data_IF_895363113317
#
_entry.id   IF_895363113317
#
_cell.length_a   1.000
_cell.length_b   1.000
_cell.length_c   1.000
_cell.angle_alpha   90.00
_cell.angle_beta   90.00
_cell.angle_gamma   90.00
#
_symmetry.space_group_name_H-M   'P 1'
#
loop_
_entity.id
_entity.type
_entity.pdbx_description
1 polymer ?
#
# COMPACT_ATOMS: atom_id res chain seq x y z
N UNK A 1 -0.64 50.77 45.85
CA UNK A 1 -1.95 49.68 46.69
C UNK A 1 -1.21 48.95 45.10
N UNK A 2 -0.69 47.54 45.31
CA UNK A 2 -0.95 46.46 44.31
C UNK A 2 -1.81 45.71 44.29
N UNK A 3 -2.88 45.67 43.19
CA UNK A 3 -3.81 44.89 43.10
C UNK A 3 -3.33 43.44 42.24
N UNK A 4 -3.42 42.65 42.76
CA UNK A 4 -3.25 40.87 42.07
C UNK A 4 -4.22 40.87 41.26
N UNK A 5 -4.48 40.62 40.47
CA UNK A 5 -5.66 40.07 39.13
C UNK A 5 -4.88 38.74 38.72
N UNK A 6 -5.77 37.50 39.23
CA UNK A 6 -5.70 35.98 39.25
C UNK A 6 -6.89 35.71 38.08
N UNK A 7 -6.15 34.74 37.51
CA UNK A 7 -7.44 33.36 37.07
C UNK A 7 -7.92 33.70 35.96
N UNK A 8 -7.48 33.29 34.89
CA UNK A 8 -8.76 32.05 34.46
C UNK A 8 -7.85 31.35 33.07
N UNK A 9 -7.66 29.78 33.57
CA UNK A 9 -7.06 29.21 33.42
C UNK A 9 -8.70 29.01 32.06
N UNK A 10 -8.43 28.52 30.59
CA UNK A 10 -8.89 28.11 29.23
C UNK A 10 -8.73 26.74 29.31
N UNK A 11 -9.81 25.73 30.29
CA UNK A 11 -9.87 24.38 30.05
C UNK A 11 -10.64 24.17 28.38
N UNK A 12 -9.69 23.56 27.57
CA UNK A 12 -10.26 23.56 25.97
C UNK A 12 -10.76 21.90 26.13
N UNK A 13 -11.90 21.48 26.05
CA UNK A 13 -12.57 20.28 26.13
C UNK A 13 -12.23 19.68 24.27
N UNK A 14 -10.60 18.76 24.53
CA UNK A 14 -10.48 17.99 23.73
C UNK A 14 -11.77 16.96 23.53
N UNK A 15 -12.84 17.05 22.25
CA UNK A 15 -13.51 16.31 22.09
C UNK A 15 -12.59 14.86 21.54
N UNK A 16 -12.41 14.61 22.03
CA UNK A 16 -11.92 13.14 21.31
C UNK A 16 -13.45 12.28 20.90
N UNK A 17 -13.36 12.53 18.78
CA UNK A 17 -14.57 12.21 18.32
C UNK A 17 -14.03 10.39 18.55
N UNK A 18 -15.58 9.68 18.66
CA UNK A 18 -15.01 8.91 19.28
C UNK A 18 -15.23 7.97 17.11
N UNK A 19 -13.44 7.33 17.25
CA UNK A 19 -13.48 6.56 15.95
C UNK A 19 -14.15 5.35 16.41
N UNK A 20 -15.02 5.31 15.33
CA UNK A 20 -15.93 4.05 15.26
C UNK A 20 -14.97 2.97 14.46
N UNK A 21 -13.83 2.55 15.29
CA UNK A 21 -13.06 1.59 14.51
C UNK A 21 -14.16 0.30 13.61
N UNK A 22 -14.49 1.05 12.24
CA UNK A 22 -14.56 -0.02 11.62
C UNK A 22 -13.98 -1.55 11.52
N UNK A 23 -14.34 -2.51 12.19
CA UNK A 23 -13.96 -3.59 12.12
C UNK A 23 -12.90 -3.97 11.22
N UNK A 24 -13.34 -3.54 9.85
CA UNK A 24 -13.30 -4.72 8.74
C UNK A 24 -11.86 -3.99 7.81
N UNK A 25 -11.60 -2.34 8.47
CA UNK A 25 -10.77 -1.38 7.56
C UNK A 25 -9.34 -1.39 7.93
N UNK A 26 -8.12 -0.71 7.22
CA UNK A 26 -7.32 -0.09 7.54
C UNK A 26 -6.49 1.00 6.35
N UNK A 27 -5.71 1.83 7.16
CA UNK A 27 -5.22 2.84 6.15
C UNK A 27 -4.08 2.00 5.68
N UNK A 28 -3.95 2.05 4.04
CA UNK A 28 -3.25 0.99 3.40
C UNK A 28 -2.18 2.33 2.05
N UNK A 29 -0.61 1.89 2.22
CA UNK A 29 -0.24 2.51 1.71
C UNK A 29 0.51 1.35 0.75
N UNK A 30 1.08 1.57 -0.99
CA UNK A 30 1.49 1.45 -1.51
C UNK A 30 3.30 1.83 -1.49
N UNK A 31 3.74 0.76 -1.25
CA UNK A 31 5.42 1.08 -1.13
C UNK A 31 6.15 0.68 -2.48
N UNK A 32 7.24 1.54 -2.96
CA UNK A 32 8.33 1.02 -3.74
C UNK A 32 9.84 0.73 -2.27
N UNK A 33 10.33 -0.10 -2.79
CA UNK A 33 11.43 -0.40 -2.06
C UNK A 33 12.78 -0.31 -2.89
N UNK A 34 13.51 0.75 -2.78
CA UNK A 34 14.98 0.83 -3.51
C UNK A 34 16.05 0.65 -2.71
N UNK A 35 17.19 -0.36 -3.17
CA UNK A 35 18.17 -0.54 -2.69
C UNK A 35 19.03 0.85 -2.93
N UNK A 36 19.28 1.38 -3.64
CA UNK A 36 20.13 2.58 -4.10
C UNK A 36 18.97 3.85 -4.71
N UNK A 37 19.96 4.90 -4.21
CA UNK A 37 18.91 6.30 -4.60
C UNK A 37 18.67 6.18 -6.30
N UNK A 38 17.92 6.62 -7.10
CA UNK A 38 17.70 6.61 -8.11
C UNK A 38 18.68 7.21 -9.01
N UNK A 39 19.53 7.72 -9.96
CA UNK A 39 20.54 8.49 -10.44
C UNK A 39 19.39 9.29 -11.21
N UNK A 40 17.95 9.32 -11.91
CA UNK A 40 17.18 9.79 -12.15
C UNK A 40 16.33 9.64 -11.27
N UNK A 41 15.43 10.62 -10.82
CA UNK A 41 13.58 10.49 -10.34
C UNK A 41 12.68 10.23 -10.92
N UNK A 42 12.25 8.64 -11.37
CA UNK A 42 11.08 8.29 -12.09
C UNK A 42 9.56 8.43 -10.78
N UNK A 43 8.27 7.88 -11.92
CA UNK A 43 7.45 7.90 -11.24
C UNK A 43 7.11 6.61 -11.25
N UNK A 44 6.39 6.46 -9.72
CA UNK A 44 5.61 5.22 -9.55
C UNK A 44 4.38 5.32 -9.40
N UNK A 45 3.33 4.42 -10.40
CA UNK A 45 1.80 4.66 -9.82
C UNK A 45 1.25 3.25 -9.38
N UNK A 46 0.56 3.46 -8.22
CA UNK A 46 -0.18 2.56 -7.76
C UNK A 46 -1.88 2.27 -8.09
N UNK A 47 -2.29 1.34 -8.55
CA UNK A 47 -3.33 0.91 -9.03
C UNK A 47 -4.44 0.21 -8.00
N UNK A 48 -5.20 0.96 -7.35
CA UNK A 48 -5.91 0.12 -6.03
C UNK A 48 -7.25 -0.76 -7.19
N UNK A 49 -7.75 -1.69 -6.51
CA UNK A 49 -8.60 -2.70 -6.84
C UNK A 49 -8.02 -2.99 -8.07
N UNK A 50 -9.25 -4.50 -8.65
CA UNK A 50 -8.87 -4.39 -9.77
C UNK A 50 -10.12 -5.50 -10.26
N UNK A 51 -10.51 -6.04 -11.22
CA UNK A 51 -11.65 -7.18 -11.62
C UNK A 51 -11.92 -8.07 -10.67
N UNK A 52 -10.48 -8.65 -9.87
CA UNK A 52 -10.77 -9.89 -9.01
C UNK A 52 -11.25 -9.56 -7.45
N UNK A 53 -11.43 -7.76 -7.14
CA UNK A 53 -12.05 -7.18 -5.86
C UNK A 53 -13.41 -8.35 -5.80
N UNK A 54 -13.74 -8.55 -4.48
CA UNK A 54 -14.52 -8.71 -4.27
C UNK A 54 -14.61 -8.27 -2.65
N UNK A 55 -16.53 -8.68 -1.78
CA UNK A 55 -16.54 -8.40 -0.75
C UNK A 55 -15.62 -6.82 -0.38
N UNK A 56 -15.34 -5.87 -0.76
CA UNK A 56 -15.28 -4.92 -0.18
C UNK A 56 -16.05 -3.29 -0.15
N UNK A 57 -15.94 -2.98 1.05
CA UNK A 57 -16.86 -1.53 1.05
C UNK A 57 -16.05 -0.67 0.14
N UNK A 58 -15.07 -0.30 0.90
CA UNK A 58 -14.04 0.70 0.16
C UNK A 58 -12.52 -0.38 -0.61
N UNK A 59 -12.23 0.46 -1.70
CA UNK A 59 -11.21 -0.43 -2.55
C UNK A 59 -9.83 1.02 -2.35
N UNK A 60 -10.00 1.96 -1.54
CA UNK A 60 -8.91 3.28 -1.45
C UNK A 60 -8.90 3.97 -3.02
N UNK A 61 -7.91 4.43 -2.79
CA UNK A 61 -8.05 5.17 -4.09
C UNK A 61 -6.27 5.08 -4.87
N UNK A 62 -6.34 5.04 -6.61
CA UNK A 62 -4.89 5.06 -6.78
C UNK A 62 -4.24 5.94 -6.89
N UNK A 63 -2.87 5.86 -6.81
CA UNK A 63 -2.35 6.95 -6.23
C UNK A 63 -1.04 6.95 -6.88
N UNK A 64 0.33 8.34 -7.05
CA UNK A 64 1.32 8.24 -7.82
C UNK A 64 2.09 9.05 -6.90
N UNK A 65 3.37 8.52 -7.33
CA UNK A 65 4.91 9.14 -6.22
C UNK A 65 5.73 8.73 -7.14
N UNK A 66 6.51 10.33 -6.93
CA UNK A 66 8.21 10.39 -7.71
C UNK A 66 8.96 9.70 -6.66
N UNK A 67 9.57 8.84 -6.89
CA UNK A 67 10.59 8.26 -6.36
C UNK A 67 12.17 8.54 -6.87
N UNK A 68 12.73 9.19 -5.60
CA UNK A 68 14.08 9.92 -5.88
C UNK A 68 14.80 9.66 -4.15
N UNK A 69 14.95 8.81 -3.61
CA UNK A 69 15.30 8.78 -2.30
C UNK A 69 15.38 6.50 -2.47
N UNK A 70 16.07 6.49 -2.00
CA UNK A 70 17.08 5.12 -1.35
C UNK A 70 16.00 5.45 -0.64
N UNK A 71 15.56 3.44 -0.69
CA UNK A 71 14.49 3.07 0.85
C UNK A 71 13.11 3.04 0.60
N UNK A 72 12.40 2.75 1.43
CA UNK A 72 10.61 2.86 1.24
C UNK A 72 10.14 4.47 0.34
N UNK A 73 9.75 4.13 -0.81
CA UNK A 73 9.17 5.29 -1.18
C UNK A 73 7.43 4.67 -1.14
N UNK A 74 6.80 5.36 -0.31
CA UNK A 74 5.18 5.38 0.06
C UNK A 74 4.59 5.97 -0.37
N UNK A 75 3.61 5.85 -0.65
CA UNK A 75 2.06 6.92 -1.19
C UNK A 75 0.81 5.95 -0.85
N UNK A 76 -0.06 7.27 0.10
CA UNK A 76 -0.85 6.35 0.98
C UNK A 76 -2.10 5.80 -0.40
N UNK A 77 -2.98 4.90 -0.41
CA UNK A 77 -3.69 4.26 -1.43
C UNK A 77 -5.45 5.28 -0.52
N UNK A 78 -5.20 4.97 0.83
CA UNK A 78 -6.44 5.50 2.00
C UNK A 78 -6.82 4.29 2.78
N UNK A 79 -8.17 4.88 2.47
CA UNK A 79 -8.77 3.93 3.47
C UNK A 79 -9.55 2.47 2.45
N UNK A 80 -8.90 1.45 3.05
CA UNK A 80 -10.02 -0.06 2.44
C UNK A 80 -10.16 -0.88 3.87
N UNK A 81 -11.90 -1.38 3.77
CA UNK A 81 -12.61 -2.16 4.09
C UNK A 81 -13.16 -2.90 3.22
N UNK A 82 -12.79 -4.10 4.11
CA UNK A 82 -14.19 -5.32 3.56
C UNK A 82 -15.05 -5.31 4.18
N UNK A 83 -16.21 -5.87 3.01
CA UNK A 83 -17.58 -6.26 3.61
C UNK A 83 -17.66 -7.28 4.36
N UNK A 84 -18.35 -7.24 5.56
CA UNK A 84 -18.77 -7.90 6.28
C UNK A 84 -20.20 -8.38 6.69
N UNK A 85 -20.67 -7.96 5.51
CA UNK A 85 -22.47 -7.85 5.77
C UNK A 85 -22.91 -8.86 5.29
N UNK A 86 -24.00 -9.60 6.14
CA UNK A 86 -24.60 -10.42 5.81
C UNK A 86 -25.92 -10.91 5.05
N UNK A 87 -25.53 -10.90 3.57
CA UNK A 87 -26.80 -11.49 3.39
C UNK A 87 -27.10 -13.08 2.75
N UNK A 88 -28.27 -13.99 2.87
CA UNK A 88 -28.50 -15.15 3.31
C UNK A 88 -28.28 -15.79 1.75
N UNK A 89 -27.41 -16.27 1.77
CA UNK A 89 -27.29 -17.71 2.88
C UNK A 89 -26.31 -17.50 3.70
N UNK A 90 -25.18 -16.49 3.30
CA UNK A 90 -24.26 -15.83 4.04
C UNK A 90 -23.49 -14.59 3.68
N UNK A 91 -23.46 -14.31 2.18
CA UNK A 91 -22.84 -13.07 1.69
C UNK A 91 -21.47 -13.28 1.44
N UNK A 92 -21.30 -11.92 2.35
CA UNK A 92 -19.73 -12.03 2.21
C UNK A 92 -19.16 -11.89 3.56
N UNK A 93 -19.87 -12.00 4.36
CA UNK A 93 -19.45 -12.71 5.95
C UNK A 93 -18.89 -14.35 5.77
N UNK A 94 -19.14 -14.97 5.31
CA UNK A 94 -19.08 -16.42 4.82
C UNK A 94 -17.51 -16.48 3.62
N UNK A 95 -17.43 -15.36 2.79
CA UNK A 95 -16.17 -15.05 1.94
C UNK A 95 -14.84 -14.50 2.44
N UNK A 96 -14.17 -14.69 1.92
CA UNK A 96 -12.75 -14.13 1.92
C UNK A 96 -12.89 -12.76 0.99
N UNK A 97 -13.02 -11.55 1.80
CA UNK A 97 -12.57 -10.25 1.02
C UNK A 97 -11.23 -9.98 0.51
N UNK A 98 -11.33 -9.62 -1.16
CA UNK A 98 -10.39 -9.65 -1.68
C UNK A 98 -10.05 -8.20 -2.33
N UNK A 99 -8.82 -7.98 -2.20
CA UNK A 99 -8.76 -6.33 -2.69
C UNK A 99 -7.01 -6.34 -3.21
N UNK A 100 -7.29 -6.13 -4.66
CA UNK A 100 -5.87 -5.87 -5.61
C UNK A 100 -5.04 -4.74 -5.35
N UNK A 101 -3.98 -5.07 -5.70
CA UNK A 101 -3.03 -3.76 -5.59
C UNK A 101 -1.98 -3.89 -6.89
N UNK A 102 -1.83 -3.01 -7.70
CA UNK A 102 -0.66 -3.14 -8.75
C UNK A 102 0.14 -2.10 -8.82
N UNK A 103 1.21 -2.22 -9.02
CA UNK A 103 2.13 -0.66 -9.19
C UNK A 103 2.83 -1.01 -10.60
N UNK A 104 3.20 0.30 -11.39
CA UNK A 104 4.10 0.31 -12.42
C UNK A 104 4.91 1.85 -12.39
N UNK A 105 6.35 1.65 -12.88
CA UNK A 105 6.87 3.13 -13.08
C UNK A 105 7.25 3.24 -14.53
N UNK A 106 7.53 4.36 -14.91
CA UNK A 106 8.03 5.41 -16.02
C UNK A 106 9.38 6.27 -15.97
N UNK A 107 9.55 7.20 -16.66
CA UNK A 107 10.48 7.59 -16.87
C UNK A 107 11.62 6.98 -17.09
N UNK A 108 12.07 5.95 -17.98
CA UNK A 108 13.06 5.05 -18.18
C UNK A 108 13.50 3.94 -17.47
N UNK A 109 12.63 3.72 -16.00
CA UNK A 109 12.25 2.89 -15.15
C UNK A 109 11.10 1.70 -15.76
N UNK A 110 11.56 0.62 -16.09
CA UNK A 110 10.33 -0.38 -16.29
C UNK A 110 10.18 -1.71 -15.26
N UNK A 111 9.72 -1.34 -13.95
CA UNK A 111 9.41 -2.30 -12.75
C UNK A 111 7.49 -2.20 -12.87
N UNK A 112 7.59 -3.25 -12.88
CA UNK A 112 5.92 -3.21 -12.63
C UNK A 112 5.62 -4.61 -11.42
N UNK A 113 4.20 -4.85 -10.80
CA UNK A 113 4.04 -5.94 -9.92
C UNK A 113 2.71 -5.64 -9.42
N UNK A 114 2.24 -6.71 -8.76
CA UNK A 114 0.66 -7.19 -8.21
C UNK A 114 0.66 -7.78 -7.09
N UNK A 115 -0.66 -7.93 -6.69
CA UNK A 115 -0.87 -9.12 -5.69
C UNK A 115 -2.04 -8.60 -5.34
N UNK A 116 -2.83 -9.76 -5.02
CA UNK A 116 -4.68 -9.49 -4.46
C UNK A 116 -3.83 -9.87 -2.84
N UNK A 117 -4.71 -8.59 -1.93
CA UNK A 117 -4.34 -8.69 -0.56
C UNK A 117 -6.28 -9.46 -0.09
N UNK A 118 -5.77 -10.40 0.69
CA UNK A 118 -7.20 -11.32 1.22
C UNK A 118 -7.24 -10.69 2.84
N UNK A 119 -8.90 -10.09 3.04
CA UNK A 119 -9.02 -9.97 4.15
C UNK A 119 -9.69 -10.81 5.13
N UNK A 120 -9.44 -11.39 6.21
CA UNK A 120 -9.71 -12.26 6.98
C UNK A 120 -10.30 -11.71 8.36
N UNK A 121 -11.99 -10.90 8.71
CA UNK A 121 -12.28 -10.46 10.07
C UNK A 121 -12.90 -11.48 10.70
N UNK A 122 -12.34 -11.22 11.74
CA UNK A 122 -12.63 -12.47 12.79
C UNK A 122 -13.22 -11.92 13.98
N UNK A 123 -13.87 -12.08 14.81
CA UNK A 123 -14.95 -11.09 15.88
C UNK A 123 -14.06 -10.38 16.42
N UNK A 124 -13.24 -10.52 16.71
CA UNK A 124 -11.90 -9.55 17.59
C UNK A 124 -10.33 -8.41 16.64
N UNK A 125 -10.17 -9.52 15.33
CA UNK A 125 -8.86 -9.43 15.08
C UNK A 125 -9.12 -9.49 13.49
N UNK A 126 -8.71 -8.76 12.93
CA UNK A 126 -8.71 -9.20 11.30
C UNK A 126 -7.28 -9.33 10.73
N UNK A 127 -7.17 -9.83 9.78
CA UNK A 127 -5.71 -10.44 9.15
C UNK A 127 -5.76 -10.05 8.12
N UNK A 128 -4.54 -9.36 7.75
CA UNK A 128 -4.41 -9.34 5.93
C UNK A 128 -3.17 -10.51 5.51
N UNK A 129 -3.55 -11.01 4.34
CA UNK A 129 -2.70 -12.17 3.70
C UNK A 129 -2.51 -11.68 2.33
N UNK A 130 -1.59 -11.69 1.78
CA UNK A 130 -0.63 -11.54 0.09
C UNK A 130 -1.11 -13.28 -0.14
N UNK A 131 -1.46 -12.55 -1.35
CA UNK A 131 -1.74 -13.80 -2.57
C UNK A 131 -1.48 -13.74 -4.33
N UNK A 132 -0.58 -14.47 -4.69
CA UNK A 132 -0.66 -14.35 -6.36
C UNK A 132 0.36 -13.01 -6.41
N UNK A 133 1.15 -12.57 -5.07
CA UNK A 133 1.99 -11.75 -5.41
C UNK A 133 3.23 -11.85 -6.00
N UNK A 134 4.03 -10.78 -6.70
CA UNK A 134 4.30 -10.68 -7.55
C UNK A 134 6.33 -10.96 -6.26
N UNK A 135 7.43 -11.48 -7.26
CA UNK A 135 8.42 -11.69 -6.65
C UNK A 135 8.64 -10.40 -5.58
N UNK A 136 9.26 -10.79 -4.55
CA UNK A 136 9.86 -9.33 -3.49
C UNK A 136 8.80 -8.68 -2.64
N UNK A 137 7.67 -9.40 -3.34
CA UNK A 137 6.31 -8.49 -2.33
C UNK A 137 5.99 -8.58 -0.63
N UNK A 138 5.77 -7.90 -0.33
CA UNK A 138 5.87 -7.78 1.52
C UNK A 138 4.58 -7.10 2.43
N UNK A 139 3.88 -7.33 2.96
CA UNK A 139 3.11 -6.90 4.07
C UNK A 139 3.40 -6.74 5.24
N UNK A 140 3.61 -4.97 5.52
CA UNK A 140 4.04 -4.29 6.64
C UNK A 140 2.85 -3.87 7.37
N UNK A 141 3.29 -3.87 9.10
CA UNK A 141 1.97 -2.89 9.93
C UNK A 141 2.78 -1.42 10.10
N UNK A 142 4.06 -1.62 9.52
CA UNK A 142 4.62 0.04 9.42
C UNK A 142 5.56 0.28 8.48
N UNK A 143 5.53 1.31 8.00
CA UNK A 143 6.67 2.27 7.61
C UNK A 143 8.01 1.56 7.32
N UNK A 144 8.09 0.24 7.34
CA UNK A 144 9.39 -0.55 7.56
C UNK A 144 9.41 -1.38 6.40
N UNK A 145 10.70 -1.96 6.19
CA UNK A 145 11.04 -2.89 5.36
C UNK A 145 10.78 -3.93 6.28
N UNK A 146 10.04 -5.18 5.71
CA UNK A 146 9.94 -6.02 6.29
C UNK A 146 9.36 -7.88 5.19
N UNK A 147 9.63 -8.68 6.10
CA UNK A 147 9.72 -10.29 5.18
C UNK A 147 7.79 -10.22 5.44
N UNK A 148 7.59 -10.08 6.15
CA UNK A 148 5.84 -11.20 6.64
C UNK A 148 4.79 -10.65 5.12
N UNK A 149 4.57 -12.20 5.00
CA UNK A 149 3.32 -12.52 3.49
C UNK A 149 1.77 -11.98 4.57
N UNK A 150 1.95 -12.01 5.73
CA UNK A 150 0.77 -11.68 6.85
C UNK A 150 1.08 -10.88 7.46
N UNK A 151 -0.22 -10.37 8.21
CA UNK A 151 -0.40 -9.75 9.78
C UNK A 151 -1.91 -9.70 9.88
N UNK A 152 -2.00 -9.67 11.46
CA UNK A 152 -3.66 -9.47 11.53
C UNK A 152 -3.21 -8.50 13.15
N UNK A 153 -4.42 -7.42 13.26
CA UNK A 153 -4.63 -6.72 14.25
C UNK A 153 -6.23 -6.61 14.94
N UNK A 154 -6.18 -6.08 16.18
CA UNK A 154 -7.24 -5.95 17.05
C UNK A 154 -8.09 -4.77 16.72
N UNK A 155 -9.54 -5.22 16.80
CA UNK A 155 -9.99 -3.99 15.94
C UNK A 155 -10.23 -2.51 17.22
N UNK A 156 -9.75 -2.95 18.03
CA UNK A 156 -9.62 -1.61 19.37
C UNK A 156 -8.73 -0.64 18.72
N UNK A 157 -8.09 -0.79 17.20
CA UNK A 157 -6.98 0.62 16.96
C UNK A 157 -7.07 0.29 15.46
N UNK A 158 -7.13 1.34 14.78
CA UNK A 158 -7.04 2.08 13.39
C UNK A 158 -5.53 1.24 13.12
N UNK A 159 -5.28 -0.01 11.83
CA UNK A 159 -4.34 -0.21 11.41
C UNK A 159 -4.18 0.36 10.38
N UNK A 160 -2.32 -0.08 10.09
CA UNK A 160 -1.95 0.53 8.72
C UNK A 160 -1.55 -1.07 8.04
N UNK A 161 -1.13 -0.97 6.91
CA UNK A 161 -1.29 -1.52 5.97
C UNK A 161 -0.36 -1.03 5.13
N UNK A 162 1.33 -1.62 4.96
CA UNK A 162 2.04 -1.10 3.71
C UNK A 162 2.05 -2.52 3.01
N UNK A 163 1.95 -1.97 1.63
CA UNK A 163 2.24 -3.37 0.82
C UNK A 163 3.48 -3.29 0.22
N UNK A 164 4.45 -3.93 0.18
CA UNK A 164 6.19 -3.44 0.04
C UNK A 164 6.34 -4.18 -1.41
N UNK A 165 6.41 -3.50 -2.47
CA UNK A 165 7.74 -3.90 -3.69
C UNK A 165 8.90 -3.99 -3.70
N UNK A 166 9.60 -4.85 -3.97
CA UNK A 166 11.19 -5.15 -3.89
C UNK A 166 11.35 -5.89 -5.40
N UNK A 167 11.36 -4.66 -6.77
CA UNK A 167 11.83 -5.52 -7.50
C UNK A 167 12.83 -5.66 -7.70
N UNK A 168 13.70 -5.93 -7.05
CA UNK A 168 15.25 -6.04 -7.36
C UNK A 168 15.58 -7.19 -6.41
N UNK A 169 14.82 -7.96 -5.55
CA UNK A 169 15.04 -8.86 -4.28
C UNK A 169 14.59 -10.05 -5.35
N UNK A 170 16.08 -10.81 -5.91
CA UNK A 170 15.84 -12.11 -6.21
C UNK A 170 14.58 -12.36 -7.37
N UNK A 171 14.54 -12.28 -8.53
CA UNK A 171 14.05 -13.29 -9.16
C UNK A 171 13.08 -12.29 -10.39
N UNK A 172 12.90 -11.03 -11.13
CA UNK A 172 12.53 -9.99 -11.90
C UNK A 172 13.94 -10.55 -12.73
N UNK A 173 13.63 -11.41 -13.80
CA UNK A 173 14.53 -11.08 -15.24
C UNK A 173 14.53 -9.56 -15.53
N UNK A 174 15.57 -8.68 -15.60
CA UNK A 174 16.05 -7.90 -15.90
C UNK A 174 15.73 -7.61 -17.93
N UNK A 175 14.67 -7.54 -18.31
CA UNK A 175 14.83 -7.50 -19.75
C UNK A 175 15.54 -6.22 -20.10
N UNK A 176 16.97 -6.25 -19.61
CA UNK A 176 17.06 -4.85 -21.46
C UNK A 176 16.92 -5.26 -22.70
N UNK A 177 16.47 -4.10 -22.77
CA UNK A 177 16.20 -4.22 -24.31
C UNK A 177 17.61 -3.07 -24.73
N UNK A 178 18.59 -4.01 -24.94
CA UNK A 178 19.98 -3.58 -25.80
C UNK A 178 19.34 -3.11 -26.83
N UNK A 179 19.18 -1.84 -26.99
CA UNK A 179 19.88 -0.97 -28.08
C UNK A 179 21.12 -1.15 -29.11
N UNK A 180 21.01 -2.32 -29.92
CA UNK A 180 21.97 -2.50 -30.31
C UNK A 180 22.20 -2.55 -32.29
N UNK A 181 22.75 -1.58 -32.34
CA UNK A 181 22.66 -1.19 -33.94
C UNK A 181 22.07 -0.65 -35.34
N UNK A 182 22.26 0.87 -34.95
CA UNK A 182 22.76 1.79 -35.78
C UNK A 182 23.79 1.77 -36.23
N UNK A 183 25.05 1.53 -36.90
CA UNK A 183 25.96 1.73 -37.50
C UNK A 183 26.06 1.41 -39.03
N UNK A 184 25.41 1.54 -40.06
CA UNK A 184 25.62 1.33 -41.50
C UNK A 184 26.81 2.83 -41.89
N UNK A 185 28.42 2.30 -41.59
CA UNK A 185 28.92 3.19 -41.30
C UNK A 185 29.60 3.16 -43.61
N UNK A 186 30.08 3.96 -43.84
CA UNK A 186 30.51 4.61 -45.12
C UNK A 186 31.54 3.90 -45.80
N UNK A 187 31.17 3.34 -46.89
CA UNK A 187 32.55 3.16 -47.53
C UNK A 187 32.04 2.93 -49.13
N UNK A 188 32.29 4.14 -49.98
CA UNK A 188 32.63 4.62 -51.13
C UNK A 188 34.40 3.72 -51.48
N UNK A 189 34.11 2.70 -52.48
CA UNK A 189 34.92 3.22 -53.88
C UNK A 189 34.80 1.54 -54.50
#
# INVERSE_FOLDING_TARGET
MRLSNAGLASMALLLSGVADATRAGAYVFGCLWLPQQPNDPFTVSWTAGGSEDSCMVKSGVSTKKTASEQGLNCASIGWVEADESYSFPCGCKCRESRWNLSYKTANGVSYSGDTTVQWKTGPYNTEVILRGQSPGTHICPSESRCSKTSFEWSHERDARVYVVFEPLSSGASVFTMQDEDLELDQLDL
#
